data_IF_044540920722
#
_entry.id   IF_044540920722
#
_cell.length_a   1.000
_cell.length_b   1.000
_cell.length_c   1.000
_cell.angle_alpha   90.00
_cell.angle_beta   90.00
_cell.angle_gamma   90.00
#
_symmetry.space_group_name_H-M   'P 1'
#
loop_
_entity.id
_entity.type
_entity.pdbx_description
1 polymer ?
#
# COMPACT_ATOMS: atom_id res chain seq x y z
N UNK A 1 -8.63 34.04 42.63
CA UNK A 1 -9.48 35.35 41.74
C UNK A 1 -8.08 35.37 40.87
N UNK A 2 -8.57 35.25 39.09
CA UNK A 2 -7.12 35.02 38.34
C UNK A 2 -7.13 36.49 37.60
N UNK A 3 -6.20 36.87 37.70
CA UNK A 3 -5.62 38.13 36.98
C UNK A 3 -6.12 38.56 35.48
N UNK A 4 -6.62 37.46 34.25
CA UNK A 4 -7.49 38.02 33.76
C UNK A 4 -8.70 38.64 33.77
N UNK A 5 -9.38 38.27 34.50
CA UNK A 5 -10.54 38.69 35.50
C UNK A 5 -10.49 40.31 35.63
N UNK A 6 -9.41 40.64 36.58
CA UNK A 6 -9.22 42.02 36.59
C UNK A 6 -8.83 43.12 34.99
N UNK A 7 -8.49 42.12 34.57
CA UNK A 7 -7.53 43.18 33.30
C UNK A 7 -8.90 43.19 32.24
N UNK A 8 -10.13 42.37 31.91
CA UNK A 8 -11.22 42.84 31.30
C UNK A 8 -11.99 43.63 32.24
N UNK A 9 -11.86 43.50 33.28
CA UNK A 9 -12.90 44.54 34.11
C UNK A 9 -12.25 45.88 33.69
N UNK A 10 -10.80 46.06 33.73
CA UNK A 10 -10.34 47.69 33.59
C UNK A 10 -10.16 47.66 32.08
N UNK A 11 -10.36 46.67 31.01
CA UNK A 11 -11.09 46.91 29.70
C UNK A 11 -12.36 47.54 29.39
N UNK A 12 -12.63 47.19 30.04
CA UNK A 12 -14.29 47.93 30.14
C UNK A 12 -14.34 49.06 30.63
N UNK A 13 -14.25 49.56 31.59
CA UNK A 13 -13.62 51.21 31.95
C UNK A 13 -13.11 51.67 31.46
N UNK A 14 -12.55 51.83 30.01
CA UNK A 14 -11.72 52.55 29.19
C UNK A 14 -12.80 53.06 27.76
N UNK A 15 -12.52 54.12 27.40
CA UNK A 15 -13.40 54.40 26.50
C UNK A 15 -13.41 53.68 25.09
N UNK A 16 -13.87 53.82 23.81
CA UNK A 16 -13.86 53.08 22.34
C UNK A 16 -12.89 53.37 21.73
N UNK A 17 -12.52 54.59 21.78
CA UNK A 17 -11.83 55.27 21.27
C UNK A 17 -9.96 54.78 21.70
N UNK A 18 -9.91 54.92 23.07
CA UNK A 18 -8.83 54.19 23.71
C UNK A 18 -8.66 52.91 23.71
N UNK A 19 -9.44 51.93 23.20
CA UNK A 19 -9.16 50.70 23.08
C UNK A 19 -8.74 50.38 21.55
N UNK A 20 -9.25 50.70 21.15
CA UNK A 20 -9.10 50.55 19.26
C UNK A 20 -7.33 51.16 19.19
N UNK A 21 -7.53 52.32 19.53
CA UNK A 21 -6.06 52.66 19.58
C UNK A 21 -4.67 51.55 20.43
N UNK A 22 -5.06 50.99 21.35
CA UNK A 22 -4.23 50.02 21.84
C UNK A 22 -3.97 49.25 20.94
N UNK A 23 -5.57 48.46 20.85
CA UNK A 23 -5.90 47.27 19.81
C UNK A 23 -4.89 47.36 18.35
N UNK A 24 -4.77 48.39 17.71
CA UNK A 24 -4.19 48.56 16.52
C UNK A 24 -2.70 48.68 16.77
N UNK A 25 -2.26 49.37 17.91
CA UNK A 25 -0.73 49.38 18.37
C UNK A 25 -0.26 47.83 18.84
N UNK A 26 -0.99 47.41 19.25
CA UNK A 26 -0.49 45.47 19.39
C UNK A 26 -0.97 45.00 17.87
N UNK A 27 -1.89 45.04 17.48
CA UNK A 27 -2.05 44.53 16.41
C UNK A 27 -0.43 44.92 15.35
N UNK A 28 -0.07 45.65 16.01
CA UNK A 28 0.96 46.23 14.83
C UNK A 28 2.43 45.43 14.87
N UNK A 29 2.84 45.38 16.19
CA UNK A 29 4.00 44.33 16.48
C UNK A 29 3.68 42.83 16.80
N UNK A 30 2.17 42.67 16.85
CA UNK A 30 1.57 40.95 16.12
C UNK A 30 0.86 40.84 15.49
N UNK A 31 1.77 39.87 14.49
CA UNK A 31 1.01 39.43 13.04
C UNK A 31 -0.34 38.76 13.41
N UNK A 32 -0.28 37.80 14.72
CA UNK A 32 -1.53 36.85 14.69
C UNK A 32 -2.55 37.63 15.22
N UNK A 33 -2.46 38.56 15.88
CA UNK A 33 -3.09 39.81 16.95
C UNK A 33 -3.68 40.04 15.20
N UNK A 34 -3.11 40.76 14.23
CA UNK A 34 -3.52 41.51 13.14
C UNK A 34 -4.47 40.52 12.37
N UNK A 35 -4.22 38.99 12.27
CA UNK A 35 -4.99 38.45 11.52
C UNK A 35 -6.17 37.97 12.00
N UNK A 36 -6.26 37.55 13.49
CA UNK A 36 -7.83 37.92 14.05
C UNK A 36 -8.38 38.90 13.83
N UNK A 37 -7.75 40.19 14.19
CA UNK A 37 -9.01 41.15 13.94
C UNK A 37 -9.40 41.31 12.22
N UNK A 38 -9.16 41.25 11.14
CA UNK A 38 -8.90 41.09 10.25
C UNK A 38 -10.21 40.03 9.76
N UNK A 39 -9.76 38.97 10.30
CA UNK A 39 -11.06 38.12 10.02
C UNK A 39 -12.29 38.57 10.76
N UNK A 40 -12.28 39.08 12.16
CA UNK A 40 -13.76 39.68 12.25
C UNK A 40 -14.13 40.69 11.42
N UNK A 41 -13.25 41.73 10.66
CA UNK A 41 -14.10 42.48 9.65
C UNK A 41 -14.39 42.02 8.45
N UNK A 42 -13.99 40.36 7.63
CA UNK A 42 -14.45 39.55 6.91
C UNK A 42 -15.66 39.08 6.83
N UNK A 43 -16.59 38.83 8.16
CA UNK A 43 -17.45 38.19 8.87
C UNK A 43 -18.76 39.56 8.86
N UNK A 44 -18.45 41.10 8.56
CA UNK A 44 -19.24 42.34 8.67
C UNK A 44 -20.22 41.96 7.09
N UNK A 45 -19.73 42.08 6.44
CA UNK A 45 -20.22 42.57 5.07
C UNK A 45 -20.92 41.17 4.11
N UNK A 46 -22.19 41.45 3.74
CA UNK A 46 -23.03 39.94 3.10
C UNK A 46 -23.10 40.46 1.81
N UNK A 47 -22.25 40.42 0.71
CA UNK A 47 -22.95 39.95 -0.53
C UNK A 47 -22.09 38.95 -1.28
N UNK A 48 -22.51 38.03 -1.69
CA UNK A 48 -23.28 37.87 -3.11
C UNK A 48 -21.83 37.11 -4.20
N UNK A 49 -21.79 35.90 -3.93
CA UNK A 49 -21.61 34.89 -5.14
C UNK A 49 -20.29 34.87 -5.81
N UNK A 50 -19.79 34.13 -5.97
CA UNK A 50 -18.18 33.57 -6.44
C UNK A 50 -16.94 33.40 -5.38
N UNK A 51 -16.75 32.11 -4.91
CA UNK A 51 -15.63 31.70 -5.28
C UNK A 51 -15.40 30.32 -3.73
N UNK A 52 -16.47 29.28 -3.98
CA UNK A 52 -16.40 28.24 -3.52
C UNK A 52 -14.99 27.33 -3.29
N UNK A 53 -14.17 27.71 -2.92
CA UNK A 53 -12.89 27.17 -2.59
C UNK A 53 -12.22 27.64 -1.72
N UNK A 54 -12.69 28.67 -0.19
CA UNK A 54 -11.94 28.98 0.67
C UNK A 54 -12.24 28.45 2.56
N UNK A 55 -13.67 27.79 1.93
CA UNK A 55 -14.15 26.90 3.12
C UNK A 55 -13.88 25.33 3.39
N UNK A 56 -13.06 24.85 2.49
CA UNK A 56 -12.61 23.86 2.76
C UNK A 56 -11.16 23.65 3.32
N UNK A 57 -10.87 25.14 3.36
CA UNK A 57 -8.91 24.80 3.93
C UNK A 57 -9.18 25.26 5.57
N UNK A 58 -10.06 26.01 6.16
CA UNK A 58 -10.43 26.44 7.11
C UNK A 58 -10.81 25.28 8.08
N UNK A 59 -11.97 23.96 7.58
CA UNK A 59 -11.62 23.18 8.10
C UNK A 59 -10.53 22.16 8.30
N UNK A 60 -9.78 21.83 7.22
CA UNK A 60 -8.64 21.18 7.69
C UNK A 60 -7.83 21.60 8.55
N UNK A 61 -7.49 22.80 8.78
CA UNK A 61 -6.47 23.30 10.05
C UNK A 61 -7.25 22.61 11.46
N UNK A 62 -8.52 22.91 11.57
CA UNK A 62 -9.66 22.28 12.75
C UNK A 62 -9.31 20.82 12.99
N UNK A 63 -9.33 19.83 12.18
CA UNK A 63 -9.24 18.82 11.99
C UNK A 63 -8.10 18.11 12.35
N UNK A 64 -6.90 18.72 11.55
CA UNK A 64 -5.58 17.99 12.24
C UNK A 64 -5.25 18.40 13.78
N UNK A 65 -6.02 19.77 14.59
CA UNK A 65 -5.30 19.89 15.60
C UNK A 65 -6.44 18.82 16.50
N UNK A 66 -7.39 18.77 15.83
CA UNK A 66 -8.65 17.59 16.66
C UNK A 66 -7.67 16.18 16.89
N UNK A 67 -7.33 15.46 15.54
CA UNK A 67 -6.92 14.29 14.90
C UNK A 67 -5.57 13.96 16.20
N UNK A 68 -4.54 15.51 16.24
CA UNK A 68 -3.51 15.64 17.09
C UNK A 68 -3.77 15.47 18.81
N UNK A 69 -4.72 16.14 19.04
CA UNK A 69 -5.50 15.80 20.57
C UNK A 69 -5.87 14.66 21.00
N UNK A 70 -6.58 13.73 20.18
CA UNK A 70 -7.29 12.17 20.27
C UNK A 70 -5.96 11.94 20.64
N UNK A 71 -5.19 11.89 19.34
CA UNK A 71 -4.27 10.80 19.63
C UNK A 71 -3.30 10.93 20.40
N UNK A 72 -2.68 12.05 20.59
CA UNK A 72 -2.29 12.01 22.28
C UNK A 72 -2.88 11.57 23.49
N UNK A 73 -4.31 12.00 23.94
CA UNK A 73 -4.78 11.49 24.96
C UNK A 73 -5.36 9.81 24.95
N UNK A 74 -5.00 9.40 23.68
CA UNK A 74 -4.58 7.82 23.39
C UNK A 74 -3.44 7.32 24.04
N UNK A 75 -2.07 8.43 23.63
CA UNK A 75 -0.94 7.60 23.64
C UNK A 75 -0.80 7.62 24.69
N UNK A 76 -0.83 9.03 25.77
CA UNK A 76 -1.07 8.59 27.08
C UNK A 76 -1.78 8.14 28.30
N UNK A 77 -2.77 7.05 27.55
CA UNK A 77 -3.25 5.87 27.73
C UNK A 77 -4.43 6.91 29.10
N UNK A 78 -5.42 7.50 28.70
CA UNK A 78 -5.99 8.04 29.19
C UNK A 78 -7.12 7.53 29.42
N UNK A 79 -7.90 8.06 31.14
CA UNK A 79 -8.81 7.01 31.12
C UNK A 79 -10.52 7.45 30.63
N UNK A 80 -10.46 8.70 30.06
CA UNK A 80 -11.95 9.30 29.69
C UNK A 80 -11.76 8.65 28.16
N UNK A 81 -13.19 8.78 28.30
CA UNK A 81 -13.92 8.38 26.72
C UNK A 81 -13.52 9.28 25.80
N UNK A 82 -12.76 9.27 25.03
CA UNK A 82 -12.64 10.02 23.78
C UNK A 82 -13.40 9.11 22.73
N UNK A 83 -14.05 7.80 22.64
CA UNK A 83 -14.39 7.19 21.71
C UNK A 83 -15.38 8.44 20.91
N UNK A 84 -16.15 8.42 21.56
CA UNK A 84 -17.35 9.76 21.64
C UNK A 84 -16.86 10.59 20.24
N UNK A 85 -15.87 11.18 21.06
CA UNK A 85 -15.10 12.11 20.33
C UNK A 85 -14.27 12.13 18.92
N UNK A 86 -13.81 10.85 19.00
CA UNK A 86 -13.55 10.51 17.64
C UNK A 86 -14.19 9.50 16.72
N UNK A 87 -15.59 9.26 17.04
CA UNK A 87 -16.81 8.95 16.47
C UNK A 87 -17.14 10.34 15.60
N UNK A 88 -17.27 11.30 16.13
CA UNK A 88 -17.54 12.78 15.59
C UNK A 88 -17.11 13.46 14.86
N UNK A 89 -15.70 13.19 15.01
CA UNK A 89 -14.54 13.53 14.18
C UNK A 89 -14.49 12.61 12.86
N UNK A 90 -14.98 11.61 12.76
CA UNK A 90 -14.63 10.21 11.65
C UNK A 90 -16.16 10.76 11.09
N UNK A 91 -16.96 11.03 11.94
CA UNK A 91 -18.41 11.19 11.12
C UNK A 91 -18.48 12.66 10.18
N UNK A 92 -17.48 13.68 10.80
CA UNK A 92 -17.45 14.92 10.11
C UNK A 92 -16.91 14.99 8.98
N UNK A 93 -15.62 14.14 9.27
CA UNK A 93 -14.95 14.18 7.94
C UNK A 93 -15.38 12.90 6.80
N UNK A 94 -16.04 11.79 7.25
CA UNK A 94 -17.01 11.56 6.48
C UNK A 94 -17.75 11.55 5.33
N UNK A 95 -18.66 12.58 6.34
CA UNK A 95 -19.74 13.44 5.26
C UNK A 95 -18.54 14.86 4.67
N UNK A 96 -18.37 15.65 4.59
CA UNK A 96 -17.01 16.41 3.91
C UNK A 96 -16.79 15.80 2.98
N UNK A 97 -15.83 14.20 3.02
CA UNK A 97 -15.58 13.65 1.76
C UNK A 97 -17.01 12.99 0.95
N UNK A 98 -17.78 12.84 1.42
CA UNK A 98 -19.10 12.43 0.55
C UNK A 98 -20.12 13.65 0.12
N UNK A 99 -19.62 14.43 0.76
CA UNK A 99 -20.48 15.68 0.18
C UNK A 99 -19.42 16.52 -0.94
N UNK A 100 -18.30 16.38 -1.03
CA UNK A 100 -17.50 17.11 -1.83
C UNK A 100 -17.95 16.17 -2.94
N UNK A 101 -17.77 16.99 -4.61
CA UNK A 101 -17.39 16.39 -5.83
C UNK A 101 -16.32 15.68 -5.91
N UNK A 102 -15.06 16.19 -5.93
CA UNK A 102 -13.36 16.16 -5.96
C UNK A 102 -12.56 16.15 -4.48
N UNK A 103 -13.08 15.29 -3.44
CA UNK A 103 -12.32 15.93 -2.22
C UNK A 103 -10.97 15.64 -2.60
N UNK A 104 -10.18 16.33 -1.64
CA UNK A 104 -8.92 16.44 -1.80
C UNK A 104 -7.95 15.48 -1.30
N UNK A 105 -7.04 14.98 -2.14
CA UNK A 105 -6.24 13.68 -0.65
C UNK A 105 -5.82 13.92 0.30
N UNK A 106 -5.58 15.16 0.89
CA UNK A 106 -5.55 15.48 2.17
C UNK A 106 -6.68 15.08 3.27
N UNK A 107 -7.89 15.33 2.73
CA UNK A 107 -9.31 15.27 3.53
C UNK A 107 -9.36 13.66 3.25
N UNK A 108 -8.82 13.12 2.51
CA UNK A 108 -9.02 11.29 2.54
C UNK A 108 -8.34 10.86 3.25
N UNK A 109 -6.93 11.26 3.52
CA UNK A 109 -6.11 11.08 4.53
C UNK A 109 -6.69 11.42 5.79
N UNK A 110 -6.69 12.57 6.08
CA UNK A 110 -7.68 12.86 7.46
C UNK A 110 -8.68 11.80 7.74
N UNK A 111 -9.83 11.53 6.91
CA UNK A 111 -10.43 10.20 7.15
C UNK A 111 -9.65 9.34 7.65
N UNK A 112 -8.90 8.74 7.04
CA UNK A 112 -8.39 7.55 7.03
C UNK A 112 -7.67 7.50 8.38
N UNK A 113 -6.64 8.65 8.70
CA UNK A 113 -6.54 8.71 10.14
C UNK A 113 -7.30 9.13 11.31
N UNK A 114 -8.95 9.71 11.00
CA UNK A 114 -9.81 9.76 12.08
C UNK A 114 -10.36 8.58 12.70
N UNK A 115 -10.78 7.76 11.34
CA UNK A 115 -11.03 5.98 11.30
C UNK A 115 -10.34 5.27 12.26
N UNK A 116 -8.60 5.67 12.15
CA UNK A 116 -7.88 4.58 12.79
C UNK A 116 -7.76 5.05 14.36
N UNK A 117 -7.56 6.21 14.61
CA UNK A 117 -7.92 6.90 15.88
C UNK A 117 -9.12 6.46 16.49
N UNK A 118 -10.43 6.54 15.77
CA UNK A 118 -12.03 5.68 16.00
C UNK A 118 -11.94 4.09 16.73
N UNK A 119 -10.73 3.33 16.03
CA UNK A 119 -10.51 1.83 15.75
C UNK A 119 -9.75 1.76 17.22
N UNK A 120 -8.75 2.25 17.29
CA UNK A 120 -7.80 2.97 19.04
C UNK A 120 -8.44 3.01 20.51
N UNK A 121 -9.62 4.11 19.71
CA UNK A 121 -10.56 4.17 21.12
C UNK A 121 -11.49 3.24 21.25
N UNK A 122 -12.02 2.45 20.55
CA UNK A 122 -12.90 1.44 20.25
C UNK A 122 -12.66 0.36 21.89
N UNK A 123 -10.92 0.22 21.19
CA UNK A 123 -10.33 -1.18 22.07
C UNK A 123 -10.33 -0.98 23.76
N UNK A 124 -10.10 0.69 23.78
CA UNK A 124 -10.33 1.45 25.40
C UNK A 124 -11.13 1.32 25.96
N UNK A 125 -12.44 1.63 25.24
CA UNK A 125 -13.88 2.05 25.57
C UNK A 125 -14.66 1.68 24.24
N UNK A 126 -15.15 0.04 24.43
CA UNK A 126 -15.75 -0.10 23.13
C UNK A 126 -17.10 0.10 23.30
N UNK A 127 -17.73 0.81 22.22
CA UNK A 127 -19.24 1.13 22.23
C UNK A 127 -20.12 -0.43 21.82
N UNK A 128 -21.21 -0.30 21.84
CA UNK A 128 -22.44 -1.70 21.25
C UNK A 128 -21.93 -2.37 19.91
N UNK A 129 -21.29 -3.62 20.05
CA UNK A 129 -21.10 -4.14 18.63
C UNK A 129 -21.82 -4.25 17.73
N UNK A 130 -23.12 -3.37 17.97
CA UNK A 130 -24.04 -3.12 16.69
C UNK A 130 -23.95 -2.17 16.52
N UNK A 131 -24.33 -0.99 17.26
CA UNK A 131 -23.57 0.16 16.52
C UNK A 131 -22.72 0.15 15.88
N UNK A 132 -21.55 -0.04 16.32
CA UNK A 132 -20.13 -0.38 15.27
C UNK A 132 -20.40 -1.14 14.37
N UNK A 133 -20.62 -2.13 14.15
CA UNK A 133 -20.95 -3.05 12.50
C UNK A 133 -21.53 -2.49 12.24
N UNK A 134 -22.92 -2.11 12.46
CA UNK A 134 -23.59 -0.31 11.38
C UNK A 134 -23.01 0.59 11.01
N UNK A 135 -21.99 1.47 11.74
CA UNK A 135 -21.44 2.37 11.46
C UNK A 135 -20.31 2.07 10.68
N UNK A 136 -19.52 0.60 10.73
CA UNK A 136 -18.48 0.56 9.45
C UNK A 136 -19.21 -0.52 8.41
N UNK A 137 -20.12 -1.34 7.92
CA UNK A 137 -21.17 -1.51 6.90
C UNK A 137 -21.55 -0.01 6.36
N UNK A 138 -21.99 1.15 6.68
CA UNK A 138 -22.34 2.20 5.86
C UNK A 138 -21.17 2.84 5.81
N UNK A 139 -20.12 3.42 6.32
CA UNK A 139 -18.71 3.56 5.78
C UNK A 139 -18.23 3.33 4.84
N UNK A 140 -18.19 1.59 4.85
CA UNK A 140 -17.89 1.23 3.75
C UNK A 140 -18.90 1.20 2.48
N UNK A 141 -20.05 1.35 2.48
CA UNK A 141 -20.74 1.10 0.99
C UNK A 141 -21.12 1.99 0.45
N UNK A 142 -21.07 3.13 1.59
CA UNK A 142 -21.76 4.42 1.34
C UNK A 142 -20.87 5.18 -0.02
N UNK A 143 -19.70 5.40 0.20
CA UNK A 143 -18.75 5.49 -0.79
C UNK A 143 -17.58 4.75 -0.53
N UNK A 144 -17.34 3.33 -1.55
CA UNK A 144 -16.26 2.55 -1.61
C UNK A 144 -14.36 3.47 -1.89
N UNK A 145 -15.20 4.59 -2.98
CA UNK A 145 -13.89 5.15 -3.52
C UNK A 145 -13.08 6.08 -2.51
N UNK A 146 -13.64 6.13 -1.82
CA UNK A 146 -13.33 7.53 -0.40
C UNK A 146 -12.59 6.81 0.45
N UNK A 147 -13.17 5.35 1.07
CA UNK A 147 -12.49 5.27 2.57
C UNK A 147 -12.19 4.17 2.57
N UNK A 148 -10.74 3.70 2.67
CA UNK A 148 -10.42 2.21 3.24
C UNK A 148 -10.58 2.01 4.27
N UNK A 149 -11.67 1.38 4.82
CA UNK A 149 -11.78 0.47 6.21
C UNK A 149 -11.28 -0.53 6.30
N UNK A 150 -10.31 -0.86 7.37
CA UNK A 150 -9.93 -2.25 8.05
C UNK A 150 -10.20 -2.60 9.01
N UNK A 151 -11.14 -3.68 8.72
CA UNK A 151 -12.29 -4.41 9.78
C UNK A 151 -11.11 -5.30 10.70
N UNK A 152 -10.05 -5.18 10.19
CA UNK A 152 -9.42 -5.76 11.31
C UNK A 152 -8.47 -5.09 12.47
N UNK A 153 -8.94 -3.59 12.41
CA UNK A 153 -8.70 -2.55 13.27
C UNK A 153 -9.64 -2.58 14.24
N UNK A 154 -10.76 -3.00 13.62
CA UNK A 154 -12.08 -2.83 14.89
C UNK A 154 -12.28 -4.54 15.31
N UNK A 155 -11.71 -5.53 14.92
CA UNK A 155 -12.05 -6.83 15.35
C UNK A 155 -11.97 -7.31 16.96
N UNK A 156 -11.23 -6.62 17.83
CA UNK A 156 -11.08 -6.70 19.12
C UNK A 156 -12.73 -6.20 19.54
N UNK A 157 -12.97 -5.11 19.30
CA UNK A 157 -13.86 -4.20 19.69
C UNK A 157 -15.35 -4.51 18.88
N UNK A 158 -15.89 -5.03 18.07
CA UNK A 158 -16.46 -5.75 17.56
C UNK A 158 -17.01 -7.10 18.08
N UNK A 159 -15.77 -7.56 18.58
CA UNK A 159 -15.90 -9.27 18.61
C UNK A 159 -16.55 -10.41 18.40
N UNK A 160 -17.05 -11.29 18.27
CA UNK A 160 -18.11 -12.43 17.32
C UNK A 160 -19.20 -11.99 17.41
N UNK A 161 -19.91 -11.20 17.66
CA UNK A 161 -21.38 -11.28 17.76
C UNK A 161 -21.50 -9.67 16.13
N UNK A 162 -20.69 -8.92 16.81
CA UNK A 162 -19.98 -7.32 15.65
C UNK A 162 -19.86 -8.21 14.33
N UNK A 163 -18.93 -8.96 14.37
CA UNK A 163 -18.10 -9.90 13.25
C UNK A 163 -19.39 -10.35 12.08
N UNK A 164 -20.37 -11.03 12.57
CA UNK A 164 -21.48 -12.25 12.19
C UNK A 164 -22.51 -10.83 11.76
N UNK A 165 -23.04 -9.79 12.51
CA UNK A 165 -23.68 -8.66 11.75
C UNK A 165 -22.92 -7.82 10.47
N UNK A 166 -21.83 -7.72 10.62
CA UNK A 166 -20.73 -7.05 9.48
C UNK A 166 -20.78 -8.63 8.15
N UNK A 167 -20.53 -9.57 8.55
CA UNK A 167 -20.49 -10.73 7.73
C UNK A 167 -21.79 -11.13 7.06
N UNK A 168 -23.28 -10.68 8.01
CA UNK A 168 -24.75 -10.90 7.30
C UNK A 168 -24.91 -9.72 6.44
N UNK A 169 -24.44 -8.36 6.69
CA UNK A 169 -24.13 -7.15 5.93
C UNK A 169 -23.87 -7.25 4.32
N UNK A 170 -22.84 -8.17 4.58
CA UNK A 170 -21.76 -8.48 3.34
C UNK A 170 -22.36 -9.76 2.87
N UNK A 171 -22.77 -10.34 2.72
CA UNK A 171 -23.71 -11.78 2.07
C UNK A 171 -24.92 -11.28 1.88
N UNK A 172 -25.84 -10.24 2.09
CA UNK A 172 -26.77 -9.78 1.63
C UNK A 172 -26.49 -9.04 0.18
N UNK A 173 -25.07 -8.71 0.05
CA UNK A 173 -24.86 -7.65 -0.89
C UNK A 173 -24.46 -8.45 -1.60
N UNK A 174 -23.88 -9.42 -1.58
CA UNK A 174 -23.22 -10.69 -2.75
C UNK A 174 -24.62 -11.42 -2.74
N UNK A 175 -25.55 -11.67 -2.41
CA UNK A 175 -26.52 -12.46 -2.62
C UNK A 175 -27.41 -11.81 -3.88
N UNK A 176 -27.34 -10.56 -3.58
CA UNK A 176 -28.33 -9.50 -4.39
C UNK A 176 -27.59 -8.79 -5.53
N UNK A 177 -27.01 -10.20 -6.30
CA UNK A 177 -26.19 -10.35 -7.57
C UNK A 177 -27.05 -10.04 -8.53
N UNK A 178 -27.45 -9.03 -9.51
CA UNK A 178 -28.38 -8.95 -10.42
C UNK A 178 -28.11 -9.76 -11.66
N UNK A 179 -29.25 -10.28 -11.93
CA UNK A 179 -29.07 -11.65 -12.56
C UNK A 179 -29.57 -11.34 -14.11
N UNK A 180 -30.25 -10.37 -14.25
CA UNK A 180 -30.50 -9.75 -15.76
C UNK A 180 -31.10 -8.52 -15.55
N UNK A 181 -30.43 -7.11 -14.79
CA UNK A 181 -30.40 -5.90 -15.29
C UNK A 181 -29.78 -5.47 -15.98
N UNK A 182 -30.20 -4.85 -17.14
CA UNK A 182 -29.24 -3.70 -18.03
C UNK A 182 -28.91 -2.64 -17.60
N UNK A 183 -29.04 -2.26 -16.36
CA UNK A 183 -27.72 -1.52 -15.38
C UNK A 183 -26.94 -2.27 -14.28
N UNK A 184 -26.21 -3.03 -14.61
CA UNK A 184 -25.26 -3.77 -13.80
C UNK A 184 -24.97 -3.38 -12.38
N UNK A 185 -25.41 -3.59 -11.23
CA UNK A 185 -25.25 -3.52 -10.15
C UNK A 185 -23.88 -2.96 -9.85
N UNK A 186 -23.76 -1.96 -9.03
CA UNK A 186 -22.63 -1.20 -8.60
C UNK A 186 -21.48 -2.02 -8.71
N UNK A 187 -20.70 -1.87 -9.99
CA UNK A 187 -19.00 -3.23 -9.24
C UNK A 187 -18.31 -2.72 -8.61
N UNK A 188 -18.03 -1.88 -8.08
CA UNK A 188 -17.30 -1.22 -6.32
C UNK A 188 -18.31 -1.44 -5.64
N UNK A 189 -19.10 -1.62 -5.56
CA UNK A 189 -19.80 -2.25 -4.00
C UNK A 189 -19.56 -3.74 -3.61
N UNK A 190 -19.91 -4.39 -5.06
CA UNK A 190 -19.45 -5.59 -4.95
C UNK A 190 -18.07 -6.18 -5.03
N UNK A 191 -17.18 -5.00 -5.25
CA UNK A 191 -15.75 -5.42 -4.92
C UNK A 191 -15.70 -5.05 -3.18
N UNK A 192 -16.26 -4.35 -2.76
CA UNK A 192 -15.74 -4.02 -1.46
C UNK A 192 -16.43 -5.10 -0.60
N UNK A 193 -17.72 -5.74 -0.78
CA UNK A 193 -18.12 -7.07 -0.18
C UNK A 193 -17.42 -7.91 -0.16
N UNK A 194 -17.08 -8.29 -1.57
CA UNK A 194 -15.78 -9.17 -1.94
C UNK A 194 -14.21 -9.21 -0.68
N UNK A 195 -13.96 -7.81 -0.54
CA UNK A 195 -12.44 -6.99 -0.16
C UNK A 195 -13.12 -7.74 1.80
N UNK A 196 -14.12 -7.07 2.16
CA UNK A 196 -14.52 -7.51 3.72
C UNK A 196 -15.14 -8.98 3.56
N UNK A 197 -15.46 -9.80 3.09
CA UNK A 197 -15.48 -11.15 2.93
C UNK A 197 -14.16 -11.68 3.47
N UNK A 198 -13.16 -11.46 2.32
CA UNK A 198 -12.08 -11.79 2.53
C UNK A 198 -11.46 -11.65 4.11
N UNK A 199 -11.44 -10.24 4.37
CA UNK A 199 -11.15 -9.86 5.62
C UNK A 199 -11.61 -10.34 7.08
N UNK A 200 -12.96 -10.40 6.89
CA UNK A 200 -13.76 -11.24 8.19
C UNK A 200 -13.08 -13.28 8.04
N UNK A 201 -12.70 -13.58 6.77
CA UNK A 201 -12.18 -14.71 6.69
C UNK A 201 -10.87 -15.20 7.31
N UNK A 202 -10.22 -14.22 7.10
CA UNK A 202 -8.66 -13.87 7.89
C UNK A 202 -8.76 -13.46 9.32
N UNK A 203 -9.72 -12.99 9.89
CA UNK A 203 -9.80 -12.38 11.45
C UNK A 203 -10.45 -13.88 12.10
N UNK A 204 -11.59 -14.69 11.23
CA UNK A 204 -11.87 -15.75 11.90
C UNK A 204 -11.12 -16.56 11.64
N UNK A 205 -10.10 -16.61 10.61
CA UNK A 205 -9.18 -17.72 10.97
C UNK A 205 -9.84 -19.04 10.09
N UNK A 206 -10.87 -18.74 8.80
CA UNK A 206 -11.84 -19.29 7.99
C UNK A 206 -10.84 -19.62 6.91
N UNK A 207 -10.15 -20.67 7.18
CA UNK A 207 -8.83 -20.65 6.05
C UNK A 207 -9.59 -21.32 4.55
N UNK A 208 -10.95 -22.02 4.77
CA UNK A 208 -11.19 -23.11 3.65
C UNK A 208 -12.13 -21.63 3.01
N UNK A 209 -12.82 -20.59 3.14
CA UNK A 209 -13.47 -19.13 2.92
C UNK A 209 -12.06 -18.62 2.09
N UNK A 210 -11.07 -18.05 2.69
CA UNK A 210 -9.32 -17.62 2.24
C UNK A 210 -9.18 -18.29 0.94
N UNK A 211 -9.40 -19.20 1.35
CA UNK A 211 -8.68 -19.80 -0.18
C UNK A 211 -9.66 -20.08 -1.36
N UNK A 212 -10.96 -20.74 -1.19
CA UNK A 212 -11.27 -20.18 -1.89
C UNK A 212 -11.90 -18.82 -2.91
N UNK A 213 -11.97 -17.63 -1.80
CA UNK A 213 -11.82 -16.49 -2.38
C UNK A 213 -11.02 -16.05 -3.60
N UNK A 214 -9.71 -16.45 -2.67
CA UNK A 214 -8.05 -16.08 -3.38
C UNK A 214 -8.11 -16.85 -4.93
N UNK A 215 -8.98 -18.28 -4.92
CA UNK A 215 -9.09 -19.09 -5.65
C UNK A 215 -9.58 -18.81 -6.86
N UNK A 216 -10.70 -17.65 -6.68
CA UNK A 216 -11.58 -17.53 -7.62
C UNK A 216 -10.79 -16.05 -8.47
N UNK A 217 -10.03 -15.20 -7.49
CA UNK A 217 -8.96 -14.24 -8.35
C UNK A 217 -8.14 -14.80 -9.45
N UNK A 218 -7.98 -13.82 -10.86
CA UNK A 218 -6.98 -14.16 -11.76
C UNK A 218 -5.70 -15.17 -11.00
N UNK A 219 -5.08 -16.44 -11.78
CA UNK A 219 -3.89 -16.84 -11.55
C UNK A 219 -3.07 -16.31 -11.02
N UNK A 220 -2.51 -15.21 -10.19
CA UNK A 220 -1.05 -14.41 -10.23
C UNK A 220 -0.17 -15.36 -8.59
N UNK A 221 1.12 -14.82 -9.16
CA UNK A 221 1.85 -15.27 -8.15
C UNK A 221 1.94 -15.25 -6.51
N UNK A 222 1.83 -13.71 -6.55
CA UNK A 222 1.60 -12.78 -5.22
C UNK A 222 0.09 -13.66 -4.54
N UNK A 223 -0.73 -13.69 -5.71
CA UNK A 223 -2.14 -14.73 -4.87
C UNK A 223 -1.55 -15.83 -4.24
N UNK A 224 -0.94 -16.98 -5.26
CA UNK A 224 -0.96 -18.38 -5.02
C UNK A 224 -0.13 -18.61 -3.44
N UNK A 225 1.22 -17.17 -3.43
CA UNK A 225 2.10 -17.22 -2.77
C UNK A 225 1.12 -16.93 -1.02
N UNK A 226 0.19 -16.00 -1.15
CA UNK A 226 -0.81 -16.02 -0.23
C UNK A 226 -1.54 -17.07 0.12
N UNK A 227 -2.19 -17.86 -0.85
CA UNK A 227 -2.66 -19.12 -0.26
C UNK A 227 -2.02 -20.10 0.54
N UNK A 228 -0.53 -20.23 -0.07
CA UNK A 228 0.64 -21.00 0.24
C UNK A 228 1.10 -20.84 1.58
N UNK A 229 1.02 -18.95 2.05
CA UNK A 229 1.44 -18.85 3.44
C UNK A 229 -0.25 -19.18 4.62
N UNK A 230 -1.45 -18.84 4.04
CA UNK A 230 -2.43 -19.38 5.21
C UNK A 230 -2.48 -20.67 5.35
N UNK A 231 -2.50 -21.24 4.09
CA UNK A 231 -2.37 -22.99 4.17
C UNK A 231 -1.34 -23.35 5.26
N UNK A 232 -0.31 -22.97 5.31
CA UNK A 232 1.37 -23.08 6.15
C UNK A 232 0.76 -22.90 7.93
N UNK A 233 0.64 -21.57 8.07
CA UNK A 233 0.17 -21.26 9.42
C UNK A 233 -0.60 -22.16 9.86
N UNK A 234 -1.98 -22.60 8.83
CA UNK A 234 -3.14 -23.85 9.22
C UNK A 234 -2.39 -24.78 9.70
N UNK A 235 -1.49 -25.48 9.43
CA UNK A 235 -0.93 -26.69 9.21
C UNK A 235 -1.42 -27.53 8.38
N UNK A 236 -1.66 -27.21 7.17
CA UNK A 236 -2.58 -27.66 6.02
C UNK A 236 -1.40 -27.63 5.24
N UNK A 237 -0.34 -28.31 5.13
CA UNK A 237 1.25 -28.53 4.66
C UNK A 237 0.76 -29.57 3.47
N UNK A 238 0.20 -30.10 3.25
CA UNK A 238 -0.24 -31.40 1.66
C UNK A 238 -1.14 -30.02 0.76
N UNK A 239 -2.12 -29.66 1.45
CA UNK A 239 -2.45 -28.43 0.40
C UNK A 239 -1.51 -27.04 -0.03
N UNK A 240 -0.99 -26.77 1.34
CA UNK A 240 0.31 -25.65 0.73
C UNK A 240 1.20 -26.17 -0.47
N UNK A 241 1.67 -27.20 -0.24
CA UNK A 241 2.50 -28.03 -1.24
C UNK A 241 1.72 -28.08 -2.54
N UNK A 242 0.51 -28.71 -2.33
CA UNK A 242 -0.52 -28.98 -3.98
C UNK A 242 -0.21 -27.33 -4.98
N UNK A 243 -0.83 -26.40 -3.58
CA UNK A 243 -1.14 -25.28 -4.09
C UNK A 243 0.24 -24.67 -4.99
N UNK A 244 1.69 -24.72 -4.34
CA UNK A 244 2.54 -24.16 -4.62
C UNK A 244 2.91 -24.77 -5.93
N UNK A 245 2.96 -26.41 -5.94
CA UNK A 245 3.03 -27.25 -7.29
C UNK A 245 2.34 -26.61 -8.76
N UNK A 246 0.95 -26.62 -8.36
CA UNK A 246 0.05 -26.09 -9.61
C UNK A 246 0.03 -24.71 -9.47
N UNK A 247 0.46 -23.39 -8.79
CA UNK A 247 1.01 -22.12 -9.33
C UNK A 247 2.45 -22.15 -9.98
N UNK A 248 3.14 -23.37 -10.00
CA UNK A 248 4.63 -23.64 -10.50
C UNK A 248 4.26 -23.89 -11.65
N UNK A 249 3.47 -24.77 -11.87
CA UNK A 249 3.12 -25.91 -12.96
C UNK A 249 2.22 -25.36 -14.19
N UNK A 250 1.46 -24.56 -13.61
CA UNK A 250 1.05 -23.17 -14.44
C UNK A 250 1.55 -22.02 -14.84
N UNK A 251 2.55 -21.49 -14.13
CA UNK A 251 3.68 -20.75 -14.64
C UNK A 251 5.05 -21.65 -15.40
N UNK A 252 4.99 -22.92 -15.63
CA UNK A 252 5.69 -23.80 -16.34
C UNK A 252 4.72 -24.11 -17.86
N UNK A 253 3.76 -24.10 -18.00
CA UNK A 253 2.90 -24.45 -18.94
C UNK A 253 2.95 -23.58 -19.88
N UNK A 254 3.20 -22.71 -19.62
CA UNK A 254 3.94 -20.53 -20.04
C UNK A 254 5.36 -21.14 -20.75
N UNK A 255 6.05 -22.17 -20.25
CA UNK A 255 6.99 -22.01 -20.13
C UNK A 255 8.05 -24.05 -20.05
N UNK A 256 7.38 -24.49 -21.28
CA UNK A 256 7.45 -25.86 -21.51
C UNK A 256 8.65 -26.54 -22.34
N UNK A 257 9.94 -26.26 -21.24
CA UNK A 257 10.93 -26.98 -21.49
C UNK A 257 11.45 -27.47 -19.72
N UNK A 258 11.35 -27.15 -18.95
CA UNK A 258 11.44 -27.47 -17.54
C UNK A 258 11.04 -28.62 -16.63
N UNK A 259 10.47 -29.64 -17.24
CA UNK A 259 10.17 -30.72 -16.24
C UNK A 259 11.63 -31.41 -15.46
N UNK A 260 12.95 -30.80 -15.76
CA UNK A 260 13.86 -31.35 -14.78
C UNK A 260 14.27 -30.52 -13.82
N UNK A 261 13.48 -29.39 -13.52
CA UNK A 261 13.77 -27.91 -12.35
C UNK A 261 12.99 -28.75 -11.50
N UNK A 262 11.90 -28.98 -11.36
CA UNK A 262 10.43 -29.73 -10.44
C UNK A 262 11.40 -31.04 -9.38
N UNK A 263 12.33 -31.66 -10.39
CA UNK A 263 12.77 -32.81 -9.76
C UNK A 263 14.41 -32.31 -8.66
N UNK A 264 15.00 -31.46 -9.61
CA UNK A 264 16.13 -30.86 -8.69
C UNK A 264 15.81 -30.10 -7.76
N UNK A 265 14.47 -29.44 -7.80
CA UNK A 265 14.11 -28.12 -6.88
C UNK A 265 13.65 -29.32 -5.50
N UNK A 266 13.01 -30.39 -5.27
CA UNK A 266 12.45 -31.86 -5.11
C UNK A 266 13.78 -32.03 -4.14
N UNK A 267 14.93 -32.62 -4.70
CA UNK A 267 16.32 -32.59 -4.34
C UNK A 267 16.65 -32.03 -3.44
N UNK A 268 16.85 -30.24 -3.33
CA UNK A 268 17.53 -29.93 -2.61
C UNK A 268 16.36 -29.47 -1.65
N UNK A 269 15.30 -29.33 -1.56
CA UNK A 269 14.20 -29.96 -0.37
C UNK A 269 14.64 -31.23 0.87
N UNK A 270 15.05 -32.12 -0.13
CA UNK A 270 15.32 -33.72 0.87
C UNK A 270 16.69 -33.51 1.46
N UNK A 271 17.42 -32.56 0.89
CA UNK A 271 18.82 -32.60 1.40
C UNK A 271 19.26 -31.59 2.70
N UNK A 272 18.07 -31.08 3.55
CA UNK A 272 18.68 -29.50 4.39
C UNK A 272 19.32 -28.68 4.26
N UNK A 273 19.05 -28.29 2.61
CA UNK A 273 20.15 -26.70 2.74
C UNK A 273 18.63 -25.79 2.59
N UNK A 274 19.31 -24.65 3.74
CA UNK A 274 18.59 -23.64 3.92
C UNK A 274 18.25 -22.77 2.63
N UNK A 275 17.34 -21.81 2.59
CA UNK A 275 17.11 -21.11 1.22
C UNK A 275 18.14 -20.11 1.50
N UNK A 276 19.33 -20.00 0.44
CA UNK A 276 20.65 -18.93 0.46
C UNK A 276 19.78 -17.83 0.08
N UNK A 277 20.55 -17.01 1.71
CA UNK A 277 19.91 -15.55 1.20
C UNK A 277 20.49 -14.61 0.30
N UNK A 278 20.21 -14.42 -0.80
CA UNK A 278 20.78 -13.82 -2.03
C UNK A 278 20.37 -12.42 -2.04
N UNK A 279 19.57 -11.66 -0.86
CA UNK A 279 18.53 -10.43 -0.53
C UNK A 279 19.11 -9.50 -0.98
N UNK A 280 20.74 -9.60 -0.29
CA UNK A 280 21.44 -8.40 -0.49
C UNK A 280 22.06 -8.31 -1.92
N UNK A 281 22.56 -9.35 -2.32
CA UNK A 281 22.78 -8.72 -3.77
C UNK A 281 21.71 -8.48 -4.77
N UNK A 282 20.74 -8.70 -4.26
CA UNK A 282 19.31 -8.61 -5.33
C UNK A 282 19.36 -6.98 -4.92
N UNK A 283 19.31 -6.56 -4.01
CA UNK A 283 18.71 -5.32 -3.25
C UNK A 283 19.46 -4.29 -4.24
N UNK A 284 21.07 -4.47 -4.13
CA UNK A 284 22.15 -3.90 -4.96
C UNK A 284 21.93 -3.58 -6.35
N UNK A 285 21.56 -5.03 -7.14
CA UNK A 285 21.35 -4.91 -8.69
C UNK A 285 20.03 -4.09 -8.94
N UNK A 286 19.04 -3.92 -8.51
CA UNK A 286 17.67 -3.07 -8.13
C UNK A 286 18.22 -1.87 -8.09
N UNK A 287 19.06 -1.22 -7.00
CA UNK A 287 19.72 -0.12 -6.68
C UNK A 287 20.63 0.47 -7.79
N UNK A 288 20.90 -0.55 -9.00
CA UNK A 288 21.68 0.01 -10.00
C UNK A 288 23.22 0.05 -9.54
N UNK A 289 23.62 -0.60 -8.01
CA UNK A 289 24.71 -0.34 -7.42
C UNK A 289 25.68 -1.92 -7.65
N UNK A 290 25.93 -1.95 -9.38
CA UNK A 290 26.85 -3.09 -9.45
C UNK A 290 27.84 -3.50 -9.10
N UNK A 291 29.02 -2.32 -8.33
CA UNK A 291 30.11 -2.96 -8.69
C UNK A 291 30.34 -3.62 -7.32
N UNK A 292 29.18 -3.18 -5.82
CA UNK A 292 28.46 -3.38 -4.49
C UNK A 292 28.06 -4.76 -5.03
N UNK A 293 27.59 -5.10 -5.44
CA UNK A 293 26.29 -6.61 -5.68
C UNK A 293 27.73 -7.98 -6.34
N UNK A 294 28.16 -6.94 -7.03
CA UNK A 294 29.59 -8.10 -7.64
C UNK A 294 30.34 -7.98 -6.38
N UNK A 295 30.49 -8.00 -5.86
CA UNK A 295 31.44 -7.79 -4.17
C UNK A 295 30.71 -8.69 -3.32
N UNK A 296 29.35 -8.65 -3.07
CA UNK A 296 28.88 -9.22 -2.33
C UNK A 296 28.41 -10.63 -2.68
N UNK A 297 28.45 -10.59 -4.28
CA UNK A 297 28.34 -12.15 -4.98
C UNK A 297 29.07 -12.88 -4.97
N UNK A 298 30.28 -12.56 -3.95
CA UNK A 298 31.95 -13.61 -3.82
C UNK A 298 31.22 -14.30 -2.38
N UNK A 299 30.24 -14.05 -1.59
CA UNK A 299 30.28 -14.90 -0.44
C UNK A 299 28.67 -15.88 -0.96
N UNK A 300 28.36 -15.89 -2.12
CA UNK A 300 26.98 -17.03 -2.65
C UNK A 300 27.76 -17.64 -4.07
N UNK A 301 27.06 -19.22 -3.58
CA UNK A 301 27.31 -20.01 -4.88
C UNK A 301 26.80 -19.29 -6.18
N UNK A 302 27.35 -19.60 -7.09
CA UNK A 302 27.71 -18.92 -8.39
C UNK A 302 26.12 -19.52 -9.08
N UNK A 303 26.01 -20.23 -8.73
CA UNK A 303 24.17 -21.02 -9.37
C UNK A 303 23.38 -20.08 -8.95
N UNK A 304 23.39 -19.54 -7.79
CA UNK A 304 22.19 -19.25 -7.20
C UNK A 304 22.11 -17.33 -7.64
N UNK A 305 23.17 -16.79 -7.79
CA UNK A 305 22.94 -15.69 -8.53
C UNK A 305 23.06 -15.73 -10.62
N UNK A 306 22.91 -16.46 -10.95
CA UNK A 306 22.94 -16.69 -12.36
C UNK A 306 21.64 -15.88 -12.54
N UNK A 307 20.33 -16.51 -12.13
CA UNK A 307 19.59 -16.27 -12.29
C UNK A 307 19.03 -14.00 -12.04
N UNK A 308 19.48 -13.93 -10.61
CA UNK A 308 19.73 -12.17 -10.70
C UNK A 308 20.37 -11.54 -11.78
N UNK A 309 21.46 -11.88 -11.93
CA UNK A 309 22.38 -11.37 -13.32
C UNK A 309 21.40 -11.50 -14.39
N UNK A 310 20.90 -12.52 -14.61
CA UNK A 310 19.69 -12.75 -16.12
C UNK A 310 18.75 -11.82 -16.66
N UNK A 311 18.11 -11.89 -14.89
CA UNK A 311 16.68 -10.58 -15.01
C UNK A 311 17.75 -9.46 -15.02
N UNK A 312 18.60 -8.84 -14.51
CA UNK A 312 19.29 -7.50 -14.12
C UNK A 312 19.78 -6.99 -16.04
N UNK A 313 20.16 -8.40 -16.61
CA UNK A 313 20.46 -7.40 -17.58
C UNK A 313 19.28 -7.69 -18.98
N UNK A 314 18.20 -8.14 -18.16
CA UNK A 314 17.11 -7.99 -19.32
C UNK A 314 16.28 -6.68 -19.28
N UNK A 315 16.48 -6.37 -18.09
CA UNK A 315 15.93 -5.02 -17.15
C UNK A 315 16.18 -3.99 -17.80
N UNK A 316 17.97 -3.75 -17.98
CA UNK A 316 18.66 -2.80 -18.45
C UNK A 316 18.64 -3.06 -19.97
N UNK A 317 18.19 -3.79 -20.67
CA UNK A 317 17.88 -4.39 -21.93
C UNK A 317 16.66 -3.43 -22.66
N UNK A 318 15.46 -3.54 -21.86
CA UNK A 318 14.17 -2.95 -21.90
C UNK A 318 13.81 -1.40 -22.01
N UNK A 319 15.26 -0.74 -21.06
CA UNK A 319 14.48 0.63 -20.94
C UNK A 319 15.22 1.19 -22.00
N UNK A 320 15.80 0.97 -22.58
CA UNK A 320 15.73 1.11 -24.53
C UNK A 320 16.72 2.56 -24.04
N UNK A 321 17.57 2.79 -23.22
CA UNK A 321 18.65 3.56 -22.76
C UNK A 321 19.67 3.25 -23.38
N UNK A 322 20.63 4.12 -24.51
CA UNK A 322 22.05 4.02 -24.46
C UNK A 322 23.39 3.81 -23.31
N UNK A 323 23.03 4.37 -22.01
CA UNK A 323 23.50 4.10 -20.97
C UNK A 323 23.29 2.91 -19.91
N UNK A 324 22.36 2.34 -20.55
CA UNK A 324 21.65 1.47 -19.95
C UNK A 324 22.49 0.07 -21.09
N UNK A 325 22.49 -0.14 -22.21
CA UNK A 325 22.97 -1.21 -23.28
C UNK A 325 24.24 -1.32 -22.69
N UNK A 326 25.14 -0.23 -22.41
CA UNK A 326 26.44 -0.42 -21.62
C UNK A 326 26.52 -1.14 -20.30
N UNK A 327 25.52 -0.80 -19.52
CA UNK A 327 25.85 -1.34 -18.05
C UNK A 327 25.00 -2.92 -18.19
N UNK A 328 24.29 -3.43 -19.46
CA UNK A 328 24.28 -4.70 -19.96
C UNK A 328 25.37 -5.48 -20.22
N UNK A 329 25.92 -4.42 -21.34
CA UNK A 329 27.56 -5.45 -21.36
C UNK A 329 28.20 -5.79 -20.66
N UNK A 330 28.39 -5.12 -19.24
CA UNK A 330 28.89 -4.68 -18.06
C UNK A 330 28.90 -6.09 -17.37
N UNK A 331 27.57 -6.23 -16.98
CA UNK A 331 26.41 -7.45 -16.27
C UNK A 331 26.70 -8.80 -17.22
N UNK A 332 26.64 -8.87 -18.55
CA UNK A 332 26.86 -9.77 -18.95
C UNK A 332 28.39 -10.70 -18.99
N UNK A 333 28.85 -10.20 -18.84
CA UNK A 333 30.47 -10.25 -18.96
C UNK A 333 30.73 -10.81 -16.87
N UNK A 334 30.14 -10.32 -16.37
CA UNK A 334 29.60 -11.06 -14.84
C UNK A 334 29.33 -12.09 -14.90
N UNK A 335 28.09 -12.37 -15.85
CA UNK A 335 27.47 -13.34 -15.89
C UNK A 335 28.28 -14.55 -16.62
N UNK A 336 28.94 -14.16 -17.47
CA UNK A 336 29.89 -15.07 -18.14
C UNK A 336 30.77 -15.80 -16.94
N UNK A 337 31.35 -14.84 -16.24
CA UNK A 337 31.99 -15.38 -15.58
C UNK A 337 31.43 -16.16 -14.21
N UNK A 338 30.35 -16.19 -13.77
CA UNK A 338 29.31 -17.18 -13.09
C UNK A 338 29.10 -18.62 -13.71
N UNK A 339 28.53 -17.94 -14.78
CA UNK A 339 28.59 -19.65 -15.26
C UNK A 339 29.28 -20.54 -15.75
N UNK A 340 30.78 -19.36 -15.81
CA UNK A 340 32.07 -20.52 -15.86
C UNK A 340 32.55 -20.81 -14.43
N UNK A 341 32.18 -20.34 -13.65
CA UNK A 341 32.32 -20.75 -12.17
C UNK A 341 31.27 -21.77 -11.62
N UNK A 342 30.46 -22.17 -12.29
CA UNK A 342 29.25 -23.08 -12.11
C UNK A 342 29.44 -23.97 -12.87
N UNK A 343 30.45 -24.40 -13.80
CA UNK A 343 30.76 -24.99 -14.74
C UNK A 343 29.98 -25.30 -16.11
N UNK A 344 28.75 -24.45 -16.27
CA UNK A 344 27.17 -24.72 -17.22
C UNK A 344 28.05 -23.54 -18.56
N UNK A 345 29.38 -23.79 -18.86
CA UNK A 345 29.90 -22.32 -20.14
C UNK A 345 29.01 -22.97 -21.15
N UNK A 346 28.46 -23.81 -21.45
CA UNK A 346 27.33 -24.04 -22.94
C UNK A 346 26.49 -23.42 -22.88
N UNK A 347 26.04 -23.36 -21.44
CA UNK A 347 24.45 -22.62 -21.21
C UNK A 347 24.44 -20.92 -21.25
N UNK A 348 25.49 -20.37 -21.29
CA UNK A 348 26.00 -19.26 -21.32
C UNK A 348 25.71 -18.75 -22.23
N UNK A 349 26.42 -19.50 -23.55
CA UNK A 349 26.50 -19.73 -24.87
C UNK A 349 25.11 -19.65 -25.81
N UNK A 350 24.18 -21.01 -25.15
CA UNK A 350 23.03 -20.73 -25.60
C UNK A 350 21.98 -19.29 -25.50
N UNK A 351 22.22 -19.11 -23.96
CA UNK A 351 21.65 -18.08 -23.44
C UNK A 351 21.89 -16.50 -24.20
N UNK A 352 23.05 -16.02 -24.61
CA UNK A 352 23.49 -15.23 -25.56
C UNK A 352 23.30 -15.41 -26.62
N UNK A 353 22.83 -16.27 -27.28
CA UNK A 353 22.75 -16.23 -28.75
C UNK A 353 20.87 -16.29 -28.69
N UNK A 354 20.19 -16.82 -27.66
CA UNK A 354 18.64 -16.27 -27.50
C UNK A 354 18.30 -14.83 -27.31
N UNK A 355 19.54 -14.11 -26.72
CA UNK A 355 19.09 -13.21 -26.54
C UNK A 355 19.41 -11.87 -27.12
N UNK A 356 20.73 -12.47 -28.07
CA UNK A 356 20.84 -11.50 -29.32
C UNK A 356 19.69 -11.96 -30.17
N UNK A 357 19.07 -13.00 -30.40
CA UNK A 357 18.23 -13.14 -31.16
C UNK A 357 17.03 -12.65 -31.19
N UNK A 358 16.40 -12.31 -30.14
CA UNK A 358 15.23 -11.67 -29.29
C UNK A 358 15.83 -10.45 -29.32
N UNK A 359 16.62 -9.71 -29.31
CA UNK A 359 16.63 -8.08 -29.74
C UNK A 359 17.71 -7.98 -30.94
N UNK A 360 17.51 -8.37 -32.40
CA UNK A 360 17.87 -8.50 -33.55
C UNK A 360 18.28 -7.25 -34.20
N UNK A 361 17.24 -6.21 -33.50
CA UNK A 361 16.49 -5.07 -34.38
C UNK A 361 17.32 -3.90 -33.66
N UNK A 362 17.93 -4.66 -32.32
CA UNK A 362 18.75 -3.46 -30.99
C UNK A 362 20.31 -3.21 -31.73
N UNK A 363 20.37 -2.01 -32.83
CA UNK A 363 21.67 -2.57 -33.64
C UNK A 363 22.93 -1.61 -32.32
N UNK A 364 22.13 -0.51 -31.30
CA UNK A 364 23.52 0.08 -30.59
C UNK A 364 23.95 -1.22 -29.33
N UNK A 365 22.47 -2.28 -29.11
CA UNK A 365 23.34 -3.11 -27.75
C UNK A 365 24.21 -3.67 -28.52
N UNK A 366 24.36 -4.27 -29.64
CA UNK A 366 25.45 -5.51 -30.46
C UNK A 366 26.67 -4.75 -30.78
N UNK A 367 26.62 -3.28 -30.81
CA UNK A 367 27.58 -2.36 -30.33
C UNK A 367 28.26 -2.29 -29.16
N UNK A 368 27.50 -1.99 -28.16
CA UNK A 368 27.98 -1.91 -26.93
C UNK A 368 28.37 -3.80 -26.66
N UNK A 369 28.16 -4.85 -27.30
CA UNK A 369 28.76 -6.00 -26.94
C UNK A 369 29.72 -6.44 -27.01
N UNK A 370 29.86 -5.68 -28.66
CA UNK A 370 31.21 -5.99 -29.07
C UNK A 370 31.91 -4.73 -28.69
N UNK A 371 32.15 -3.99 -28.10
CA UNK A 371 33.13 -2.85 -27.15
C UNK A 371 33.19 -3.87 -26.06
N UNK A 372 32.40 -4.16 -25.30
CA UNK A 372 33.17 -5.05 -24.44
C UNK A 372 33.01 -6.34 -24.44
N UNK A 373 33.45 -6.63 -26.01
CA UNK A 373 34.55 -7.87 -26.04
C UNK A 373 33.32 -9.11 -25.55
N UNK A 374 32.37 -9.31 -25.47
CA UNK A 374 31.81 -10.35 -24.68
C UNK A 374 31.70 -11.60 -25.62
N UNK A 375 32.17 -12.49 -25.60
CA UNK A 375 32.62 -13.49 -26.67
C UNK A 375 31.27 -14.17 -27.65
N UNK A 376 30.82 -13.59 -28.39
CA UNK A 376 29.76 -13.76 -29.49
C UNK A 376 30.03 -14.76 -29.90
N UNK A 377 28.79 -16.12 -29.59
CA UNK A 377 28.52 -17.16 -30.28
C UNK A 377 29.48 -17.10 -31.56
N UNK A 378 29.81 -18.12 -32.20
CA UNK A 378 30.45 -17.98 -33.95
C UNK A 378 29.31 -18.04 -34.97
N UNK A 379 27.97 -18.63 -34.44
CA UNK A 379 26.71 -18.67 -34.96
C UNK A 379 26.17 -17.11 -35.70
N UNK A 380 26.87 -15.56 -35.42
CA UNK A 380 26.74 -14.49 -35.89
C UNK A 380 27.63 -13.76 -36.72
N UNK A 381 28.67 -14.21 -37.06
CA UNK A 381 29.67 -13.69 -37.68
C UNK A 381 29.70 -13.86 -39.11
N UNK A 382 28.73 -13.69 -39.93
CA UNK A 382 27.91 -14.03 -40.82
C UNK A 382 27.39 -12.31 -41.20
#
# INVERSE_FOLDING_TARGET
MSRRSDLRAFLLTLDVETLVDVLCEQADRDEELRRRLSTLRETEEPTRAVLDDGAAQADGVQFDSVLDTVARLLDAGTSADVTSLARRTADRLAAAVRDGEDPSPHLTEQLGRAVSLYARACTAHPPPATELAEWIVRLAFERPDRCEVRLADFAEALGADGIAQVRAAVDAVLADSPVDDEDGGDPMRMRVARALRLEIAEITSDVDTVVSLLSEELPRLDVSLRIVRVLRAAGRHSEAIAHAAKALGNGAASRTETAGGVVEALERVRTRQSPVDTSDVEALLRGNRFDEAWKAAAGHEPSDLIPLYRECVERLIESRNSQCYERAAGQLRRLRLLYRRAGASAEFSAYLAELLARHKRKTRLRDELRKARVALPKVLAG
#
